data_IF_402882477860
#
_entry.id   IF_402882477860
#
_cell.length_a   1.000
_cell.length_b   1.000
_cell.length_c   1.000
_cell.angle_alpha   90.00
_cell.angle_beta   90.00
_cell.angle_gamma   90.00
#
_symmetry.space_group_name_H-M   'P 1'
#
loop_
_entity.id
_entity.type
_entity.pdbx_description
1 polymer ?
#
# COMPACT_ATOMS: atom_id res chain seq x y z
N UNK A 1 11.24 -8.74 -2.14
CA UNK A 1 10.38 -8.61 -0.78
C UNK A 1 9.60 -8.98 0.00
N UNK A 2 10.07 -9.33 1.18
CA UNK A 2 9.46 -10.12 2.18
C UNK A 2 8.76 -8.96 3.08
N UNK A 3 9.59 -8.03 4.06
CA UNK A 3 9.27 -6.55 4.51
C UNK A 3 8.48 -5.46 3.62
N UNK A 4 7.20 -5.36 4.05
CA UNK A 4 6.78 -4.61 2.75
C UNK A 4 6.25 -3.44 3.56
N UNK A 5 6.24 -2.11 3.35
CA UNK A 5 6.03 -0.88 4.39
C UNK A 5 5.17 -0.17 3.16
N UNK A 6 4.93 -0.83 2.42
CA UNK A 6 4.10 0.23 1.50
C UNK A 6 2.06 0.46 1.21
N UNK A 7 1.61 1.40 1.22
CA UNK A 7 0.56 1.63 0.95
C UNK A 7 -0.40 0.82 -0.20
N UNK A 8 0.60 0.71 -1.27
CA UNK A 8 0.54 0.11 -2.82
C UNK A 8 1.49 -0.86 -2.61
N UNK A 9 1.16 -2.43 -2.87
CA UNK A 9 1.88 -3.59 -3.19
C UNK A 9 2.54 -3.45 -4.70
N UNK A 10 3.55 -4.12 -4.51
CA UNK A 10 4.54 -4.24 -5.60
C UNK A 10 4.68 -5.69 -6.09
N UNK A 11 4.55 -6.33 -7.24
CA UNK A 11 4.42 -7.78 -7.47
C UNK A 11 5.92 -8.36 -7.81
N UNK A 12 7.07 -8.19 -7.05
CA UNK A 12 8.14 -8.69 -7.34
C UNK A 12 8.35 -9.27 -5.45
N UNK A 13 9.03 -10.30 -5.74
CA UNK A 13 9.56 -11.71 -4.38
C UNK A 13 11.00 -11.22 -3.93
N UNK A 14 11.88 -11.45 -3.23
CA UNK A 14 13.15 -12.01 -2.63
C UNK A 14 14.46 -11.94 -3.57
N UNK A 15 14.24 -12.91 -4.71
CA UNK A 15 14.79 -13.42 -5.49
C UNK A 15 14.86 -12.95 -7.31
N UNK A 16 13.54 -11.49 -6.78
CA UNK A 16 13.66 -10.62 -7.96
C UNK A 16 12.39 -10.88 -9.58
N UNK A 17 11.87 -11.86 -8.92
CA UNK A 17 10.61 -12.65 -9.72
C UNK A 17 9.66 -11.33 -9.33
N UNK A 18 8.74 -11.88 -10.59
CA UNK A 18 7.33 -11.08 -10.48
C UNK A 18 7.31 -9.47 -11.97
N UNK A 19 5.54 -9.33 -11.70
CA UNK A 19 5.67 -8.45 -13.25
C UNK A 19 6.05 -7.29 -13.01
N UNK A 20 6.23 -6.73 -11.62
CA UNK A 20 6.66 -5.27 -10.95
C UNK A 20 4.99 -4.50 -11.24
N UNK A 21 3.58 -4.96 -11.18
CA UNK A 21 2.34 -4.61 -10.98
C UNK A 21 2.44 -4.12 -10.07
N UNK A 22 1.96 -2.80 -10.18
CA UNK A 22 0.90 -2.08 -8.73
C UNK A 22 -0.75 -2.43 -8.67
N UNK A 23 -0.30 -2.52 -7.28
CA UNK A 23 -2.07 -2.93 -6.94
C UNK A 23 -1.85 -2.27 -5.59
N UNK A 24 -3.17 -1.14 -5.41
CA UNK A 24 -3.52 -0.58 -3.75
C UNK A 24 -4.10 -1.95 -2.88
N UNK A 25 -3.46 -1.70 -2.09
CA UNK A 25 -3.65 -2.20 -0.10
C UNK A 25 -4.95 -1.55 0.13
N UNK A 26 -5.34 -2.33 1.13
CA UNK A 26 -6.85 -1.77 1.54
C UNK A 26 -6.33 -0.47 2.40
N UNK A 27 -4.99 -0.73 3.43
CA UNK A 27 -4.18 0.37 3.90
C UNK A 27 -4.17 1.37 2.80
N UNK A 28 -4.26 1.74 1.37
CA UNK A 28 -4.26 2.68 0.47
C UNK A 28 -5.13 3.80 0.57
N UNK A 29 -6.71 3.10 0.74
CA UNK A 29 -8.01 3.58 1.07
C UNK A 29 -7.99 3.88 2.36
N UNK A 30 -7.56 3.70 3.51
CA UNK A 30 -7.97 3.87 4.48
C UNK A 30 -7.06 5.12 4.90
N UNK A 31 -5.91 5.09 4.43
CA UNK A 31 -4.82 6.39 4.33
C UNK A 31 -4.99 7.81 3.61
N UNK A 32 -6.00 7.06 2.41
CA UNK A 32 -7.05 8.51 1.49
C UNK A 32 -7.80 9.18 2.49
N UNK A 33 -8.98 8.10 3.10
CA UNK A 33 -9.52 8.94 3.99
C UNK A 33 -9.43 9.64 5.27
N UNK A 34 -7.99 9.47 5.81
CA UNK A 34 -7.33 10.19 7.05
C UNK A 34 -6.90 11.08 6.31
N UNK A 35 -6.30 11.37 5.03
CA UNK A 35 -5.63 12.78 4.83
C UNK A 35 -7.37 13.53 4.55
N UNK A 36 -8.05 13.12 3.66
CA UNK A 36 -9.06 13.90 3.35
C UNK A 36 -10.23 14.28 4.53
N UNK A 37 -10.04 13.51 5.82
CA UNK A 37 -10.45 14.47 7.20
C UNK A 37 -9.42 15.03 7.72
N UNK A 38 -8.34 15.31 7.08
CA UNK A 38 -7.21 15.93 7.83
C UNK A 38 -7.22 15.38 9.03
N UNK A 39 -7.34 14.13 9.44
CA UNK A 39 -6.89 13.17 10.18
C UNK A 39 -8.16 13.07 11.59
N UNK A 40 -9.47 13.75 11.13
CA UNK A 40 -10.07 14.03 11.99
C UNK A 40 -10.88 11.75 12.08
N UNK A 41 -11.02 11.72 11.15
CA UNK A 41 -11.79 10.10 10.72
C UNK A 41 -9.90 8.85 10.06
N UNK A 42 -10.07 8.63 11.25
CA UNK A 42 -8.93 6.97 11.27
C UNK A 42 -9.46 5.93 11.27
N UNK A 43 -10.81 5.36 11.56
CA UNK A 43 -11.49 4.18 11.54
C UNK A 43 -12.04 3.79 10.05
#
# INVERSE_FOLDING_TARGET
MSKRYGFVYVDRDDAGNGTLARTRKTSFWWYKKVIASNGEDLE
#
